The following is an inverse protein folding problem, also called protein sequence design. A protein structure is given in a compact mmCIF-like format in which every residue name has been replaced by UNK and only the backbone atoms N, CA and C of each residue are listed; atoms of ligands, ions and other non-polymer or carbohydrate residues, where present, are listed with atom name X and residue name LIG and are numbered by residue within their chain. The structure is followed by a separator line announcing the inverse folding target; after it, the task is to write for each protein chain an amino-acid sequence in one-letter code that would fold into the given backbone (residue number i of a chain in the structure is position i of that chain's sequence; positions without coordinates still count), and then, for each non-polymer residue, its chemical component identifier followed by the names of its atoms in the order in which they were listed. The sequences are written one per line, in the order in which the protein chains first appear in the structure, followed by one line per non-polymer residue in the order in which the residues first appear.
data_IF_930846653679
#
_entry.id   IF_930846653679
#
_cell.length_a   1.000
_cell.length_b   1.000
_cell.length_c   1.000
_cell.angle_alpha   90.00
_cell.angle_beta   90.00
_cell.angle_gamma   90.00
#
_symmetry.space_group_name_H-M   'P 1'
#
loop_
_entity.id
_entity.type
_entity.pdbx_description
1 polymer ?
#
# COMPACT_ATOMS: atom_id res chain seq x y z
N UNK A 1 -38.63 -10.96 -2.38
CA UNK A 1 -37.95 -9.44 -2.49
C UNK A 1 -37.28 -9.61 -4.07
N UNK A 2 -37.62 -8.32 -4.93
CA UNK A 2 -37.78 -8.57 -6.60
C UNK A 2 -36.34 -7.97 -6.71
N UNK A 3 -35.10 -8.94 -7.31
CA UNK A 3 -33.91 -8.56 -7.52
C UNK A 3 -33.77 -7.12 -8.84
N UNK A 4 -34.76 -7.22 -9.36
CA UNK A 4 -35.43 -5.56 -10.44
C UNK A 4 -35.46 -4.63 -9.50
N UNK A 5 -36.39 -4.77 -8.68
CA UNK A 5 -36.68 -3.27 -8.03
C UNK A 5 -35.19 -2.74 -7.10
N UNK A 6 -34.54 -3.39 -6.76
CA UNK A 6 -33.31 -3.73 -6.43
C UNK A 6 -32.29 -2.95 -7.25
N UNK A 7 -32.37 -3.25 -8.06
CA UNK A 7 -31.29 -2.60 -9.50
C UNK A 7 -31.72 -1.67 -9.78
N UNK A 8 -33.22 -1.20 -9.87
CA UNK A 8 -33.30 0.39 -10.12
C UNK A 8 -33.03 1.06 -9.14
N UNK A 9 -33.12 1.15 -8.01
CA UNK A 9 -32.61 1.69 -6.90
C UNK A 9 -31.17 2.41 -6.96
N UNK A 10 -30.54 0.91 -6.73
CA UNK A 10 -29.10 1.24 -7.05
C UNK A 10 -28.89 2.34 -8.59
N UNK A 11 -29.51 2.07 -9.57
CA UNK A 11 -28.87 2.41 -10.82
C UNK A 11 -29.61 4.43 -10.54
N UNK A 12 -30.78 4.40 -9.96
CA UNK A 12 -30.95 5.53 -9.87
C UNK A 12 -30.66 6.64 -8.65
N UNK A 13 -29.67 5.78 -7.98
CA UNK A 13 -28.46 6.34 -6.82
C UNK A 13 -27.30 6.58 -7.91
N UNK A 14 -27.13 5.81 -8.81
CA UNK A 14 -25.81 6.30 -9.25
C UNK A 14 -25.80 7.49 -10.41
N UNK A 15 -26.98 7.21 -11.23
CA UNK A 15 -27.82 8.47 -12.33
C UNK A 15 -27.84 9.70 -11.41
N UNK A 16 -27.91 9.88 -10.09
CA UNK A 16 -27.84 11.19 -9.32
C UNK A 16 -27.09 11.84 -9.18
N UNK A 17 -25.65 11.06 -8.93
CA UNK A 17 -24.08 11.31 -7.94
C UNK A 17 -23.71 11.46 -9.54
N UNK A 18 -24.02 10.99 -11.28
CA UNK A 18 -23.14 10.96 -12.28
C UNK A 18 -22.15 10.02 -12.56
N UNK A 19 -21.29 9.71 -11.43
CA UNK A 19 -20.47 8.82 -11.68
C UNK A 19 -19.80 8.28 -9.88
N UNK A 20 -19.96 7.48 -9.96
CA UNK A 20 -19.83 6.91 -8.58
C UNK A 20 -18.56 6.57 -8.19
N UNK A 21 -17.60 7.02 -7.59
CA UNK A 21 -16.36 7.59 -6.91
C UNK A 21 -16.03 6.37 -6.17
N UNK A 22 -15.00 5.24 -5.60
CA UNK A 22 -15.01 5.01 -4.20
C UNK A 22 -14.25 6.13 -3.89
N UNK A 23 -14.29 6.10 -2.60
CA UNK A 23 -13.35 6.75 -1.56
C UNK A 23 -12.55 5.46 -0.24
N UNK A 24 -11.43 5.95 -0.66
CA UNK A 24 -10.40 4.92 0.54
C UNK A 24 -10.21 5.72 2.14
N UNK A 25 -10.60 5.50 2.96
CA UNK A 25 -10.03 6.30 4.72
C UNK A 25 -9.36 5.49 5.25
N UNK A 26 -7.92 5.60 5.34
CA UNK A 26 -7.15 5.35 6.06
C UNK A 26 -6.38 6.11 7.27
N UNK A 27 -6.26 6.10 8.43
CA UNK A 27 -6.24 6.52 9.45
C UNK A 27 -5.48 5.74 10.44
N UNK A 28 -3.93 6.32 10.39
CA UNK A 28 -2.44 5.58 11.27
C UNK A 28 -2.81 6.83 12.51
N UNK A 29 -3.07 6.64 13.95
CA UNK A 29 -2.40 7.11 14.83
C UNK A 29 -2.03 6.41 16.00
N UNK A 30 -0.93 7.29 16.48
CA UNK A 30 -0.08 6.13 17.49
C UNK A 30 -0.61 6.43 18.50
N UNK A 31 -1.03 5.59 19.52
CA UNK A 31 -1.12 5.15 21.03
C UNK A 31 -0.50 4.99 21.89
N UNK A 32 -0.60 5.02 23.04
CA UNK A 32 0.41 4.32 24.23
C UNK A 32 -0.86 3.48 24.71
N UNK A 33 -0.86 2.16 25.08
CA UNK A 33 -2.16 1.90 25.79
C UNK A 33 -2.05 1.69 27.15
N UNK A 34 -3.13 1.98 27.86
CA UNK A 34 -3.54 2.47 29.12
C UNK A 34 -3.65 4.04 29.41
N UNK A 35 -2.57 5.06 27.92
CA UNK A 35 -2.98 5.81 28.54
C UNK A 35 -3.08 6.96 27.13
N UNK A 36 -4.47 6.88 27.14
CA UNK A 36 -5.68 7.55 26.14
C UNK A 36 -5.33 8.73 26.13
N UNK A 37 -5.17 9.85 25.07
CA UNK A 37 -4.63 11.20 25.29
C UNK A 37 -3.72 11.66 25.57
N UNK A 38 -2.86 10.89 26.06
CA UNK A 38 -0.71 11.24 26.36
C UNK A 38 -0.45 11.69 24.84
N UNK A 39 -0.08 13.10 25.36
CA UNK A 39 0.59 14.09 24.12
C UNK A 39 2.01 13.57 23.90
N UNK A 40 2.63 13.40 22.92
CA UNK A 40 4.25 13.44 22.74
C UNK A 40 4.87 14.25 23.02
N UNK A 41 4.49 15.13 23.37
CA UNK A 41 5.18 16.91 23.97
C UNK A 41 5.34 16.48 25.27
N UNK A 42 4.35 16.13 26.01
CA UNK A 42 4.40 15.41 27.45
C UNK A 42 5.24 14.83 27.41
N UNK A 43 5.40 13.45 27.02
CA UNK A 43 6.14 12.50 27.29
C UNK A 43 7.76 13.00 27.23
N UNK A 44 7.96 13.90 26.28
CA UNK A 44 9.27 14.36 25.57
C UNK A 44 9.78 15.72 27.21
N UNK A 45 8.46 16.10 27.40
CA UNK A 45 9.14 17.26 28.67
C UNK A 45 9.27 16.55 29.74
N UNK A 46 8.70 15.54 30.37
CA UNK A 46 9.37 14.42 31.46
C UNK A 46 10.74 13.82 31.02
N UNK A 47 10.82 13.21 29.83
CA UNK A 47 12.34 13.06 29.23
C UNK A 47 13.33 14.51 29.73
N UNK A 48 13.02 15.29 29.39
CA UNK A 48 13.89 16.94 29.36
C UNK A 48 13.86 16.99 30.67
N UNK A 49 12.85 16.93 31.48
CA UNK A 49 13.19 16.76 33.13
C UNK A 49 14.04 16.36 33.71
N UNK A 50 13.84 14.62 33.37
CA UNK A 50 14.77 13.50 33.84
C UNK A 50 14.06 12.87 34.51
N UNK A 51 12.51 12.88 34.44
CA UNK A 51 11.90 11.90 34.95
C UNK A 51 12.03 10.69 34.05
N UNK A 52 11.78 10.67 32.86
CA UNK A 52 12.02 9.43 32.32
C UNK A 52 12.89 9.38 31.11
N UNK A 53 13.38 7.84 30.84
CA UNK A 53 14.44 7.55 30.18
C UNK A 53 13.80 7.36 28.79
N UNK A 54 13.60 7.60 27.66
CA UNK A 54 13.56 7.13 26.45
C UNK A 54 13.87 6.16 25.59
N UNK A 55 13.77 4.69 24.86
CA UNK A 55 14.73 4.39 23.61
C UNK A 55 13.90 3.97 22.48
N UNK A 56 14.50 4.53 21.38
CA UNK A 56 13.76 4.57 20.31
C UNK A 56 13.57 2.69 19.87
N UNK A 57 12.50 2.77 18.99
CA UNK A 57 12.03 1.64 18.64
C UNK A 57 11.48 1.47 17.22
N UNK A 58 11.06 2.67 16.80
CA UNK A 58 10.61 2.13 15.39
C UNK A 58 10.77 3.64 14.64
N UNK A 59 10.65 3.98 13.15
CA UNK A 59 10.50 5.21 12.34
C UNK A 59 9.14 5.44 11.10
N UNK A 60 8.05 6.20 11.46
CA UNK A 60 7.06 6.16 10.89
C UNK A 60 7.12 7.36 9.94
N UNK A 61 6.64 6.64 8.63
CA UNK A 61 6.79 7.98 7.47
C UNK A 61 5.66 8.85 7.36
N UNK A 62 5.51 10.28 7.52
CA UNK A 62 5.17 10.99 8.07
C UNK A 62 4.59 12.10 6.63
N UNK A 63 3.68 12.75 6.23
CA UNK A 63 3.58 13.52 5.36
C UNK A 63 4.75 14.84 5.66
N UNK A 64 4.62 14.78 4.54
CA UNK A 64 6.34 16.25 4.57
C UNK A 64 4.73 17.33 4.54
N UNK A 65 3.56 17.34 4.17
CA UNK A 65 2.83 18.48 4.00
C UNK A 65 1.81 19.40 5.25
N UNK A 66 1.75 17.93 5.92
CA UNK A 66 0.49 17.67 6.88
C UNK A 66 0.76 16.62 8.38
N UNK A 67 1.95 16.55 7.96
CA UNK A 67 2.56 15.27 9.44
C UNK A 67 1.71 13.96 9.36
N UNK A 68 0.96 14.08 9.03
CA UNK A 68 -0.14 12.68 9.00
C UNK A 68 0.76 11.34 8.86
N UNK A 69 0.69 10.47 9.64
CA UNK A 69 1.19 9.08 9.35
C UNK A 69 0.21 7.92 8.24
N UNK A 70 -1.13 8.94 7.92
CA UNK A 70 -1.47 7.90 7.30
C UNK A 70 -1.15 8.34 5.46
N UNK A 71 0.10 7.18 5.06
CA UNK A 71 0.41 7.05 4.07
C UNK A 71 0.34 5.99 2.91
N UNK A 72 -0.13 6.48 1.94
CA UNK A 72 -0.27 5.08 1.18
C UNK A 72 0.84 5.01 0.15
N UNK A 73 1.39 3.85 -0.38
CA UNK A 73 2.44 3.64 -0.78
C UNK A 73 1.59 2.89 -2.47
N UNK A 74 2.01 3.66 -3.70
CA UNK A 74 1.56 3.13 -4.89
C UNK A 74 3.15 3.32 -5.42
N UNK A 75 2.82 2.21 -6.78
CA UNK A 75 3.80 2.04 -7.86
C UNK A 75 3.11 2.72 -8.84
N UNK A 76 3.91 3.09 -9.76
CA UNK A 76 3.96 4.12 -10.66
C UNK A 76 4.24 3.86 -11.92
N UNK A 77 3.80 3.87 -13.35
CA UNK A 77 4.80 3.51 -14.42
C UNK A 77 6.07 4.32 -14.66
N UNK A 78 7.14 4.39 -14.59
CA UNK A 78 8.48 5.09 -14.87
C UNK A 78 8.00 5.79 -16.66
N UNK A 79 7.29 5.86 -16.98
CA UNK A 79 7.15 6.17 -18.45
C UNK A 79 6.00 7.21 -19.02
N UNK A 80 4.88 6.86 -18.11
CA UNK A 80 3.73 7.77 -18.48
C UNK A 80 3.30 8.03 -16.99
N UNK A 81 3.27 7.65 -15.76
CA UNK A 81 3.22 8.23 -14.74
C UNK A 81 2.23 7.03 -13.66
N UNK A 82 1.51 6.16 -15.24
CA UNK A 82 0.42 5.51 -14.52
C UNK A 82 0.23 4.46 -13.58
N UNK A 83 -0.95 4.38 -12.46
CA UNK A 83 -0.84 3.23 -11.59
C UNK A 83 -1.21 1.62 -12.40
N UNK A 84 -1.60 2.36 -13.24
CA UNK A 84 -2.52 1.35 -13.66
C UNK A 84 -1.05 -0.02 -14.46
N UNK A 85 -0.42 -0.88 -13.45
CA UNK A 85 0.46 -1.92 -13.54
C UNK A 85 0.26 -3.12 -12.86
N UNK A 86 0.09 -4.00 -13.77
CA UNK A 86 0.20 -5.56 -14.18
C UNK A 86 1.25 -5.89 -13.03
N UNK A 87 1.09 -6.98 -12.48
CA UNK A 87 2.26 -7.88 -11.68
C UNK A 87 2.37 -9.21 -12.80
N UNK A 88 3.26 -9.33 -13.84
CA UNK A 88 3.50 -10.00 -14.65
C UNK A 88 4.36 -11.13 -15.04
N UNK A 89 4.57 -12.13 -15.92
CA UNK A 89 5.85 -12.87 -15.79
C UNK A 89 5.79 -13.70 -16.98
N UNK A 90 7.52 -13.60 -17.66
CA UNK A 90 7.57 -14.44 -18.75
C UNK A 90 7.47 -16.09 -18.60
N UNK A 91 6.36 -16.83 -18.98
CA UNK A 91 6.23 -18.23 -18.81
C UNK A 91 6.79 -18.66 -20.20
N UNK A 92 7.36 -20.07 -20.72
CA UNK A 92 7.27 -21.09 -21.29
C UNK A 92 6.39 -22.40 -20.83
N UNK A 93 5.32 -22.28 -21.89
CA UNK A 93 4.89 -24.12 -21.52
C UNK A 93 6.43 -24.92 -22.30
N UNK A 94 6.44 -25.79 -21.48
CA UNK A 94 7.44 -26.64 -21.58
C UNK A 94 6.97 -27.97 -22.81
N UNK A 95 5.99 -28.30 -22.87
CA UNK A 95 5.68 -29.05 -23.71
C UNK A 95 6.10 -28.75 -25.00
N UNK A 96 6.08 -27.88 -25.25
CA UNK A 96 5.70 -26.62 -26.98
C UNK A 96 6.94 -25.95 -27.28
N UNK A 97 7.34 -25.28 -26.02
CA UNK A 97 8.61 -24.37 -25.75
C UNK A 97 7.80 -22.51 -26.09
N UNK A 98 6.75 -22.74 -26.52
CA UNK A 98 6.17 -21.19 -26.57
C UNK A 98 6.80 -20.67 -25.17
N UNK A 99 7.20 -19.27 -25.61
CA UNK A 99 7.52 -17.82 -24.23
C UNK A 99 6.61 -17.18 -24.37
N UNK A 100 6.06 -16.75 -23.87
CA UNK A 100 5.62 -14.88 -23.75
C UNK A 100 5.22 -14.53 -22.62
N UNK A 101 4.58 -13.29 -22.21
CA UNK A 101 3.73 -12.66 -20.57
C UNK A 101 2.59 -13.92 -20.35
N UNK A 102 2.24 -13.98 -19.21
CA UNK A 102 1.48 -15.06 -18.97
C UNK A 102 0.08 -14.56 -18.79
N UNK A 103 0.23 -13.22 -19.21
CA UNK A 103 -1.18 -12.45 -19.54
C UNK A 103 -1.66 -13.00 -20.74
N UNK A 104 -1.02 -13.91 -22.42
CA UNK A 104 -1.31 -14.14 -23.35
C UNK A 104 -1.98 -15.47 -22.96
N UNK A 105 -1.80 -16.01 -22.03
CA UNK A 105 -1.89 -17.64 -21.47
C UNK A 105 -3.42 -17.90 -20.70
N UNK A 106 -3.75 -16.45 -20.28
CA UNK A 106 -4.69 -16.38 -19.55
C UNK A 106 -5.97 -16.16 -20.24
N UNK A 107 -6.93 -16.90 -20.61
CA UNK A 107 -8.08 -16.97 -20.61
C UNK A 107 -9.51 -16.41 -19.94
N UNK A 108 -10.39 -16.09 -20.18
CA UNK A 108 -11.58 -15.02 -19.34
C UNK A 108 -12.01 -16.16 -18.56
N UNK A 109 -11.96 -17.20 -18.32
CA UNK A 109 -12.52 -18.13 -17.45
C UNK A 109 -10.87 -18.60 -16.11
N UNK A 110 -10.25 -17.59 -16.27
CA UNK A 110 -9.10 -17.36 -15.74
C UNK A 110 -8.32 -18.87 -15.86
N UNK A 111 -8.88 -19.81 -16.76
CA UNK A 111 -7.70 -20.58 -17.85
C UNK A 111 -6.67 -20.39 -17.67
N UNK A 112 -5.62 -20.73 -17.71
CA UNK A 112 -4.31 -20.79 -18.37
C UNK A 112 -3.90 -21.49 -19.66
N UNK A 113 -4.12 -21.19 -21.04
CA UNK A 113 -3.88 -22.15 -22.57
C UNK A 113 -2.71 -21.72 -23.06
N UNK A 114 -2.51 -22.59 -23.71
CA UNK A 114 -1.06 -21.85 -24.62
C UNK A 114 -1.86 -21.53 -25.60
N UNK A 115 -1.53 -20.30 -26.10
CA UNK A 115 -1.72 -19.87 -27.38
C UNK A 115 -1.05 -20.36 -29.09
N UNK A 116 -0.35 -21.17 -28.54
CA UNK A 116 0.70 -21.87 -29.73
C UNK A 116 -0.09 -23.50 -30.02
N UNK A 117 -0.44 -24.19 -28.98
CA UNK A 117 -0.54 -25.40 -29.23
C UNK A 117 -2.37 -25.79 -28.36
N UNK A 118 -3.07 -24.27 -27.64
CA UNK A 118 -3.83 -24.96 -27.72
C UNK A 118 -4.35 -25.64 -26.24
N UNK A 119 -3.35 -26.51 -25.55
CA UNK A 119 -3.51 -27.03 -24.24
C UNK A 119 -3.33 -26.37 -22.65
N UNK A 120 -3.89 -26.88 -21.91
CA UNK A 120 -4.02 -26.52 -21.03
C UNK A 120 -2.43 -26.37 -19.87
N UNK A 121 -1.96 -24.76 -19.20
CA UNK A 121 -0.89 -24.77 -19.04
C UNK A 121 -0.84 -24.93 -17.76
N UNK A 122 -0.18 -25.67 -16.29
CA UNK A 122 -0.78 -25.21 -15.08
C UNK A 122 1.33 -25.36 -14.50
N UNK A 123 1.53 -25.38 -13.15
CA UNK A 123 2.72 -25.17 -12.48
C UNK A 123 3.33 -26.41 -13.11
N UNK A 124 2.76 -27.15 -13.32
CA UNK A 124 3.39 -28.31 -13.52
C UNK A 124 4.52 -28.89 -15.17
N UNK A 125 3.40 -27.67 -16.06
CA UNK A 125 3.96 -27.73 -17.19
C UNK A 125 4.57 -26.32 -17.59
N UNK A 126 4.70 -25.68 -16.40
CA UNK A 126 5.16 -24.21 -16.78
C UNK A 126 6.55 -23.89 -16.31
N UNK A 127 7.23 -23.02 -16.71
CA UNK A 127 8.32 -22.69 -16.98
C UNK A 127 8.26 -21.15 -16.56
N UNK A 128 9.03 -20.45 -15.24
CA UNK A 128 9.20 -18.77 -15.26
C UNK A 128 9.97 -18.70 -15.17
N UNK A 129 10.65 -17.32 -16.16
CA UNK A 129 11.77 -16.82 -16.65
C UNK A 129 12.06 -15.30 -15.43
N UNK A 130 11.44 -14.81 -15.82
CA UNK A 130 11.52 -13.48 -15.00
C UNK A 130 9.75 -12.59 -14.46
N UNK A 131 9.97 -12.18 -13.43
CA UNK A 131 8.79 -11.10 -13.00
C UNK A 131 8.82 -10.01 -13.43
N UNK A 132 8.33 -9.10 -13.98
CA UNK A 132 8.16 -7.56 -14.06
C UNK A 132 7.06 -6.98 -13.95
N UNK A 133 6.79 -5.17 -13.98
CA UNK A 133 5.65 -4.82 -14.14
C UNK A 133 5.50 -4.78 -15.26
N UNK A 134 3.93 -4.81 -16.25
CA UNK A 134 3.51 -4.76 -17.12
C UNK A 134 2.13 -3.03 -17.23
N UNK A 135 3.23 -2.06 -17.76
CA UNK A 135 1.53 -1.05 -17.52
C UNK A 135 0.82 -0.84 -18.50
N UNK A 136 -0.44 -1.29 -18.13
CA UNK A 136 -1.65 -1.70 -18.77
C UNK A 136 -2.26 -0.08 -19.88
N UNK A 137 -1.61 0.97 -19.20
CA UNK A 137 -1.64 2.44 -19.93
C UNK A 137 -0.68 2.78 -21.15
N UNK A 138 0.28 2.32 -21.09
CA UNK A 138 1.11 2.70 -22.18
C UNK A 138 2.12 1.29 -22.68
N UNK A 139 1.74 -0.07 -22.27
CA UNK A 139 2.66 -0.85 -22.47
C UNK A 139 4.11 -0.83 -21.86
N UNK A 140 4.38 -0.40 -21.76
CA UNK A 140 6.22 -0.03 -20.79
C UNK A 140 6.05 -1.70 -19.91
N UNK A 141 7.06 -2.49 -20.16
CA UNK A 141 7.43 -3.72 -19.01
C UNK A 141 8.44 -3.33 -18.18
N UNK A 142 8.84 -3.07 -17.14
CA UNK A 142 9.78 -2.90 -16.13
C UNK A 142 9.75 -3.60 -15.08
N UNK A 143 10.84 -4.12 -14.34
CA UNK A 143 11.04 -4.17 -13.11
C UNK A 143 11.15 -3.69 -12.21
N UNK A 144 11.38 -2.05 -12.38
CA UNK A 144 11.44 -1.12 -11.20
C UNK A 144 10.64 0.04 -11.72
N UNK A 145 9.17 -0.22 -10.91
CA UNK A 145 8.16 1.17 -10.88
C UNK A 145 8.62 2.08 -10.31
N UNK A 146 8.13 2.85 -10.64
CA UNK A 146 8.28 4.64 -9.57
C UNK A 146 7.48 4.34 -8.41
N UNK A 147 8.19 4.28 -6.92
CA UNK A 147 7.31 4.25 -5.71
C UNK A 147 6.91 6.02 -5.50
N UNK A 148 5.92 6.04 -5.27
CA UNK A 148 5.12 7.50 -4.68
C UNK A 148 4.66 7.23 -3.43
N UNK A 149 4.41 8.13 -2.26
CA UNK A 149 3.66 8.04 -1.57
C UNK A 149 2.62 8.71 -1.77
N UNK A 150 1.15 8.85 -1.23
CA UNK A 150 0.32 9.64 -0.99
C UNK A 150 -0.40 9.41 0.54
N UNK A 151 -0.45 10.87 0.68
CA UNK A 151 -1.27 11.07 1.91
C UNK A 151 -2.89 10.99 1.95
N UNK A 152 -3.40 10.09 2.48
CA UNK A 152 -4.77 9.86 2.49
C UNK A 152 -5.41 11.03 3.28
N UNK A 153 -4.99 12.01 3.95
CA UNK A 153 -5.14 12.50 5.02
C UNK A 153 -6.09 14.20 3.88
N UNK A 154 -4.38 14.31 3.37
CA UNK A 154 -4.23 15.52 2.70
C UNK A 154 -4.36 15.69 1.01
N UNK A 155 -4.47 14.64 0.32
CA UNK A 155 -3.72 14.34 -0.72
C UNK A 155 -2.55 14.08 -1.57
N UNK A 156 -1.67 14.92 -0.73
CA UNK A 156 0.07 14.75 -1.29
C UNK A 156 0.75 13.91 -1.13
N UNK A 157 1.00 14.31 -2.99
CA UNK A 157 1.96 12.90 -3.52
C UNK A 157 3.05 13.15 -3.24
N UNK A 158 4.35 12.40 -2.64
CA UNK A 158 5.47 12.67 -2.57
C UNK A 158 6.35 11.58 -2.76
N UNK A 159 7.72 11.65 -3.01
CA UNK A 159 9.04 10.47 -3.08
C UNK A 159 9.28 10.20 -1.96
N UNK A 160 9.46 9.08 -2.01
CA UNK A 160 10.07 7.82 -0.54
C UNK A 160 11.26 9.13 -0.10
N UNK A 161 12.20 9.27 -0.99
CA UNK A 161 12.69 10.90 0.15
C UNK A 161 12.83 11.78 0.50
N UNK A 162 11.22 11.77 -0.15
CA UNK A 162 10.38 13.61 0.46
C UNK A 162 10.07 13.29 1.84
N UNK A 163 9.94 12.14 2.30
CA UNK A 163 9.08 11.59 3.49
C UNK A 163 10.03 12.13 4.69
N UNK A 164 9.05 12.44 5.25
CA UNK A 164 9.67 13.09 6.92
C UNK A 164 9.53 11.41 7.48
N UNK A 165 10.61 11.18 8.31
CA UNK A 165 10.79 10.02 9.08
C UNK A 165 10.60 10.45 10.96
N UNK A 166 9.59 10.60 11.16
CA UNK A 166 9.27 10.44 12.60
C UNK A 166 9.61 9.12 13.61
N UNK A 167 10.60 9.65 14.05
CA UNK A 167 10.87 8.61 15.49
C UNK A 167 9.49 7.93 15.90
N UNK A 168 9.84 7.04 17.14
CA UNK A 168 8.76 6.93 17.64
C UNK A 168 10.02 5.70 18.71
N UNK A 169 9.45 6.34 20.03
CA UNK A 169 10.19 5.52 21.79
C UNK A 169 9.37 5.00 22.15
N UNK A 170 9.78 4.15 23.28
CA UNK A 170 9.30 3.88 24.10
C UNK A 170 9.88 4.55 25.51
N UNK A 171 8.96 4.55 26.28
CA UNK A 171 9.39 5.19 27.93
C UNK A 171 9.41 4.46 29.28
N UNK A 172 10.18 4.93 29.99
CA UNK A 172 10.12 4.15 31.29
C UNK A 172 10.97 5.30 32.19
N UNK A 173 10.57 5.00 33.70
CA UNK A 173 10.77 5.38 34.44
C UNK A 173 12.41 5.58 34.89
N UNK A 174 13.28 6.86 34.96
CA UNK A 174 14.46 7.07 35.44
C UNK A 174 14.15 6.42 36.99
N UNK A 175 15.69 6.80 37.45
CA UNK A 175 15.65 7.00 38.97
C UNK A 175 14.61 8.08 39.76
N UNK A 176 15.00 9.17 38.85
CA UNK A 176 14.45 10.57 39.48
C UNK A 176 13.12 10.43 39.61
N UNK A 177 12.42 9.67 38.59
CA UNK A 177 10.80 9.19 38.11
C UNK A 177 10.61 8.47 39.09
N UNK A 178 11.09 7.52 39.37
CA UNK A 178 10.69 6.89 40.57
C UNK A 178 10.79 7.17 42.14
N UNK A 179 12.34 8.20 42.08
CA UNK A 179 12.16 9.16 43.67
C UNK A 179 10.58 9.86 43.87
N UNK A 180 10.51 10.59 43.16
CA UNK A 180 8.87 10.99 42.76
C UNK A 180 8.12 10.94 43.03
N UNK A 181 7.59 9.55 42.93
CA UNK A 181 6.47 8.63 43.18
C UNK A 181 6.78 8.05 44.31
N UNK A 182 7.86 7.80 44.92
CA UNK A 182 8.05 6.89 46.12
C UNK A 182 8.19 5.47 45.83
N UNK A 183 8.75 5.11 45.00
CA UNK A 183 9.43 3.75 44.24
C UNK A 183 10.70 3.53 44.12
#
# INVERSE_FOLDING_TARGET
MNSNEDIKVILNKIASVGVLRPTTNVSIVLKYLGFEGVDESLLNDLVSKGFLKRDFIDKLLACPKCSSLSIITKYTCPRCGSINLEKTKIVQHIECGYTDSIIKFLRPDNTLVCPKCGREVNEKNMKVYIQFFECLSCGLKTSQPNIVHICSNCGNIFKPIDAVLKSVYIYELSSKGRELIGK
#
